data_IF_528653782127
#
_entry.id   IF_528653782127
#
_cell.length_a   1.000
_cell.length_b   1.000
_cell.length_c   1.000
_cell.angle_alpha   90.00
_cell.angle_beta   90.00
_cell.angle_gamma   90.00
#
_symmetry.space_group_name_H-M   'P 1'
#
loop_
_entity.id
_entity.type
_entity.pdbx_description
1 polymer ?
#
# COMPACT_ATOMS: atom_id res chain seq x y z
N UNK A 1 2.91 -17.82 -30.36
CA UNK A 1 2.49 -16.06 -30.24
C UNK A 1 1.70 -15.35 -29.84
N UNK A 2 0.59 -15.48 -30.36
CA UNK A 2 -0.69 -14.58 -29.60
C UNK A 2 -1.02 -15.33 -28.63
N UNK A 3 -0.79 -16.34 -27.92
CA UNK A 3 -1.37 -16.60 -26.43
C UNK A 3 -0.16 -16.23 -25.21
N UNK A 4 0.70 -15.93 -25.59
CA UNK A 4 1.97 -15.25 -24.82
C UNK A 4 1.74 -13.71 -24.74
N UNK A 5 1.15 -13.20 -25.55
CA UNK A 5 0.94 -12.15 -25.68
C UNK A 5 -0.31 -11.87 -24.50
N UNK A 6 -1.41 -12.28 -24.77
CA UNK A 6 -2.28 -12.32 -23.73
C UNK A 6 -2.26 -12.82 -22.47
N UNK A 7 -1.04 -13.86 -22.55
CA UNK A 7 -0.73 -14.14 -20.51
C UNK A 7 0.04 -13.02 -20.08
N UNK A 8 0.70 -12.30 -20.86
CA UNK A 8 1.84 -11.47 -20.35
C UNK A 8 1.02 -9.92 -19.89
N UNK A 9 0.07 -9.67 -21.05
CA UNK A 9 -1.48 -8.91 -20.72
C UNK A 9 -2.01 -8.68 -19.09
N UNK A 10 -2.46 -10.02 -19.16
CA UNK A 10 -3.13 -10.19 -18.05
C UNK A 10 -2.34 -10.16 -16.58
N UNK A 11 -1.27 -10.53 -16.52
CA UNK A 11 -0.30 -10.49 -15.59
C UNK A 11 0.39 -8.42 -15.59
N UNK A 12 0.61 -8.09 -16.27
CA UNK A 12 0.53 -6.67 -15.80
C UNK A 12 -0.46 -6.03 -15.44
N UNK A 13 -2.18 -6.29 -16.00
CA UNK A 13 -3.14 -5.40 -14.93
C UNK A 13 -2.79 -6.16 -13.60
N UNK A 14 -2.55 -7.20 -12.97
CA UNK A 14 -2.88 -7.46 -11.29
C UNK A 14 -1.86 -6.72 -11.00
N UNK A 15 -0.61 -6.61 -11.57
CA UNK A 15 0.78 -5.42 -11.01
C UNK A 15 -0.52 -3.90 -10.62
N UNK A 16 -0.79 -3.40 -11.94
CA UNK A 16 -0.81 -2.19 -12.13
C UNK A 16 -2.14 -1.78 -10.50
N UNK A 17 -3.06 -2.79 -10.39
CA UNK A 17 -4.22 -3.30 -9.44
C UNK A 17 -3.52 -2.81 -7.98
N UNK A 18 -2.24 -3.86 -8.19
CA UNK A 18 -1.53 -3.60 -6.78
C UNK A 18 -0.86 -2.13 -6.45
N UNK A 19 -0.36 -1.82 -7.56
CA UNK A 19 0.52 -0.43 -7.62
C UNK A 19 -1.06 0.85 -7.05
N UNK A 20 -2.10 0.76 -7.87
CA UNK A 20 -3.16 1.48 -7.01
C UNK A 20 -3.69 1.40 -6.02
N UNK A 21 -3.80 0.15 -5.61
CA UNK A 21 -3.83 -0.53 -4.22
C UNK A 21 -2.76 0.41 -3.36
N UNK A 22 -1.12 0.48 -3.57
CA UNK A 22 -0.55 0.41 -3.19
C UNK A 22 -0.48 2.46 -2.37
N UNK A 23 -1.29 2.56 -3.83
CA UNK A 23 -1.29 4.33 -4.00
C UNK A 23 -2.41 5.23 -2.97
N UNK A 24 -3.47 3.81 -2.74
CA UNK A 24 -4.74 4.15 -2.00
C UNK A 24 -4.32 3.61 -0.44
N UNK A 25 -3.68 3.65 0.11
CA UNK A 25 -3.20 3.89 1.47
C UNK A 25 -4.78 3.87 2.07
N UNK A 26 -5.09 3.25 3.08
CA UNK A 26 -6.74 3.03 3.74
C UNK A 26 -6.44 3.58 5.11
N UNK A 27 -5.50 3.48 5.99
CA UNK A 27 -5.22 4.20 7.30
C UNK A 27 -3.99 4.76 7.18
N UNK A 28 -4.32 6.11 7.58
CA UNK A 28 -3.19 7.17 7.98
C UNK A 28 -2.89 7.26 9.23
N UNK A 29 -0.99 7.42 9.63
CA UNK A 29 -0.66 7.44 10.42
C UNK A 29 0.02 9.07 10.74
N UNK A 30 -0.48 10.24 11.58
CA UNK A 30 0.29 11.30 10.99
C UNK A 30 1.08 11.54 13.19
N UNK A 31 2.11 11.53 12.97
CA UNK A 31 3.02 12.26 13.51
C UNK A 31 3.27 13.72 13.85
N UNK A 32 3.03 14.34 15.02
CA UNK A 32 3.50 15.71 14.95
C UNK A 32 5.31 15.26 15.28
N UNK A 33 5.92 16.22 14.79
CA UNK A 33 7.56 16.08 14.85
C UNK A 33 8.07 17.00 16.33
N UNK A 34 7.24 17.62 16.28
CA UNK A 34 7.67 18.75 17.45
C UNK A 34 7.04 19.10 18.83
N UNK A 35 5.67 18.09 18.52
CA UNK A 35 5.32 17.96 20.01
C UNK A 35 4.86 16.35 20.46
N UNK A 36 5.28 15.17 19.36
CA UNK A 36 4.97 13.87 19.89
C UNK A 36 3.67 13.29 19.76
N UNK A 37 3.06 14.27 19.35
CA UNK A 37 1.30 13.81 18.93
C UNK A 37 1.44 12.83 17.95
N UNK A 38 0.51 11.78 17.95
CA UNK A 38 -0.18 10.59 16.98
C UNK A 38 -1.26 11.03 17.11
N UNK A 39 -1.63 11.05 15.35
CA UNK A 39 -3.04 10.91 14.60
C UNK A 39 -3.43 9.87 14.06
N UNK A 40 -4.48 8.88 14.14
CA UNK A 40 -4.30 7.72 13.27
C UNK A 40 -5.95 8.65 12.45
N UNK A 41 -6.22 8.31 11.15
CA UNK A 41 -7.23 8.83 10.57
C UNK A 41 -7.60 7.36 9.59
N UNK A 42 -8.86 7.06 9.70
CA UNK A 42 -8.87 5.71 9.18
C UNK A 42 -9.52 5.69 7.80
N UNK A 43 -9.12 6.82 6.81
CA UNK A 43 -9.50 7.31 6.01
C UNK A 43 -9.46 8.53 5.41
N UNK A 44 -7.97 8.67 4.82
CA UNK A 44 -7.29 9.55 4.31
C UNK A 44 -6.58 9.15 2.88
N UNK A 45 -6.67 9.74 1.84
CA UNK A 45 -5.35 9.22 0.44
C UNK A 45 -4.17 10.06 0.89
N UNK A 46 -3.27 8.90 0.78
CA UNK A 46 -1.60 9.65 0.54
C UNK A 46 -0.91 9.18 -0.11
N UNK A 47 -0.51 10.44 -1.35
CA UNK A 47 -0.26 9.81 -2.62
C UNK A 47 1.30 9.17 -1.98
N UNK A 48 1.66 7.98 -2.81
CA UNK A 48 2.98 7.45 -2.37
C UNK A 48 3.26 6.69 -1.15
N UNK A 49 2.10 6.79 -0.27
CA UNK A 49 2.29 6.00 0.70
C UNK A 49 2.92 6.76 2.01
N UNK A 50 3.53 7.88 1.93
CA UNK A 50 4.27 8.96 2.98
C UNK A 50 4.21 10.57 2.35
N UNK A 51 4.23 11.29 3.62
CA UNK A 51 4.18 12.57 3.21
C UNK A 51 4.60 13.60 4.47
N UNK A 52 5.32 14.69 4.15
CA UNK A 52 5.63 15.63 5.52
C UNK A 52 4.76 16.87 4.91
N UNK A 53 3.85 17.54 5.60
CA UNK A 53 3.66 18.92 5.69
C UNK A 53 4.36 20.10 7.09
N UNK A 54 3.95 20.85 6.84
CA UNK A 54 4.71 22.19 7.80
C UNK A 54 3.25 22.77 8.05
N UNK A 55 2.59 23.00 9.59
CA UNK A 55 1.78 24.20 9.50
C UNK A 55 2.09 24.98 9.86
N UNK A 56 1.93 25.82 8.64
CA UNK A 56 2.32 27.68 9.00
C UNK A 56 3.24 28.04 9.10
N UNK A 57 3.98 29.48 9.48
CA UNK A 57 5.24 29.78 9.20
C UNK A 57 6.64 29.10 10.09
N UNK A 58 5.75 29.23 11.68
CA UNK A 58 6.51 28.54 11.93
C UNK A 58 6.05 27.40 13.30
N UNK A 59 4.99 26.91 12.64
CA UNK A 59 4.32 26.12 13.36
C UNK A 59 5.11 24.48 13.01
N UNK A 60 4.70 23.34 13.52
CA UNK A 60 4.88 22.11 13.55
C UNK A 60 5.11 21.85 12.04
N UNK A 61 6.19 20.51 12.25
CA UNK A 61 6.10 19.73 11.26
C UNK A 61 5.03 18.12 11.33
N UNK A 62 5.00 17.99 10.20
CA UNK A 62 3.74 16.59 10.68
C UNK A 62 3.89 15.17 9.40
N UNK A 63 4.20 14.50 10.12
CA UNK A 63 4.84 13.23 9.04
C UNK A 63 3.59 12.63 8.96
N UNK A 64 3.60 11.71 7.90
CA UNK A 64 1.91 11.10 8.17
C UNK A 64 2.79 10.37 6.89
N UNK A 65 1.84 9.05 7.18
CA UNK A 65 2.53 7.59 6.65
C UNK A 65 1.27 6.76 6.53
N UNK A 66 0.47 6.41 5.16
CA UNK A 66 -0.23 5.67 5.24
C UNK A 66 0.40 3.95 4.51
N UNK A 67 -0.89 3.07 5.78
CA UNK A 67 -0.87 1.77 5.39
C UNK A 67 -1.52 0.95 4.43
N UNK A 68 -1.15 0.54 3.21
CA UNK A 68 -1.44 0.19 2.10
C UNK A 68 -2.15 -1.41 2.70
N UNK A 69 -3.29 -1.55 3.44
CA UNK A 69 -3.81 -2.97 4.34
C UNK A 69 -4.44 -3.49 3.17
N UNK A 70 -4.63 -3.15 1.51
CA UNK A 70 -5.15 -4.31 0.77
C UNK A 70 -3.67 -5.05 0.04
N UNK A 71 -1.96 -4.23 -0.05
CA UNK A 71 -1.17 -5.03 -0.40
C UNK A 71 -0.84 -5.88 0.46
N UNK A 72 -0.85 -5.89 1.96
CA UNK A 72 -0.44 -6.51 3.00
C UNK A 72 -1.84 -7.85 2.45
N UNK A 73 -2.77 -7.16 2.46
CA UNK A 73 -3.79 -8.81 2.58
C UNK A 73 -3.36 -9.21 1.03
N UNK A 74 -3.11 -8.96 0.23
CA UNK A 74 -2.96 -9.77 -1.07
C UNK A 74 -1.75 -10.37 -0.92
N UNK A 75 -0.52 -9.51 -0.20
CA UNK A 75 0.82 -10.26 -0.08
C UNK A 75 0.14 -11.86 0.90
N UNK A 76 -0.29 -12.01 1.56
CA UNK A 76 -1.08 -12.59 2.42
C UNK A 76 -1.41 -14.12 1.64
N UNK A 77 -2.58 -13.41 1.32
CA UNK A 77 -3.54 -14.46 -0.21
C UNK A 77 -2.86 -15.11 -0.81
N UNK A 78 -1.98 -14.32 -1.53
CA UNK A 78 -1.00 -14.85 -2.82
C UNK A 78 0.56 -16.00 -2.10
N UNK A 79 1.31 -15.85 -0.86
CA UNK A 79 1.71 -16.93 -0.08
C UNK A 79 0.63 -17.91 0.30
N UNK A 80 -0.45 -17.97 0.75
CA UNK A 80 -1.34 -19.08 0.95
C UNK A 80 -1.15 -19.86 -0.57
N UNK A 81 -1.48 -19.14 -1.21
CA UNK A 81 -1.32 -19.91 -2.81
C UNK A 81 -0.49 -20.50 -3.65
N UNK A 82 0.24 -19.96 -3.07
CA UNK A 82 1.99 -20.67 -3.75
C UNK A 82 2.64 -21.89 -2.55
N UNK A 83 1.89 -21.93 -1.24
CA UNK A 83 2.19 -22.58 -0.61
C UNK A 83 1.37 -23.94 -0.83
N UNK A 84 0.03 -23.59 -0.98
CA UNK A 84 -1.18 -24.95 -1.23
C UNK A 84 -0.43 -25.57 -2.72
N UNK A 85 0.43 -25.11 -3.48
CA UNK A 85 0.57 -25.70 -5.17
C UNK A 85 1.42 -26.30 -4.29
N UNK A 86 2.26 -26.43 -3.61
CA UNK A 86 3.85 -27.24 -3.13
C UNK A 86 3.17 -28.62 -2.55
N UNK A 87 2.19 -28.44 -1.82
CA UNK A 87 1.52 -29.13 -0.61
C UNK A 87 0.62 -30.33 -1.84
N UNK A 88 0.13 -29.41 -2.86
CA UNK A 88 -0.38 -30.76 -4.28
C UNK A 88 0.24 -31.31 -4.65
N UNK A 89 1.30 -31.17 -4.82
CA UNK A 89 2.48 -31.60 -5.87
C UNK A 89 3.43 -32.80 -4.80
N UNK A 90 3.41 -33.14 -3.69
CA UNK A 90 3.17 -34.26 -2.74
C UNK A 90 2.76 -35.03 -2.65
#
# INVERSE_FOLDING_TARGET
NILVCTIITLLSLIRAILLIFILFGFVNVTVNWTTGGINIDPLSILLLGAGFRKVGLYGPVLISVAIPLGAIIFMIKRKKWLTSRIENQD
#
